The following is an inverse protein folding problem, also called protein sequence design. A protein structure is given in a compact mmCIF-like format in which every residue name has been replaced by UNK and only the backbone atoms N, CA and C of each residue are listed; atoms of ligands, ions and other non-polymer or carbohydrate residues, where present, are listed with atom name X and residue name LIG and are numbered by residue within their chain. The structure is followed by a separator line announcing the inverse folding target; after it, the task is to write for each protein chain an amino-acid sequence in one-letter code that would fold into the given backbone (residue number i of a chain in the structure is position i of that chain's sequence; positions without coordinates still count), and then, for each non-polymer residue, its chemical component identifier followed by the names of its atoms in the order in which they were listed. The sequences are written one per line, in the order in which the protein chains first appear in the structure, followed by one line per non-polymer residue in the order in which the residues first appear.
data_IF_709063963514
#
_entry.id   IF_709063963514
#
_cell.length_a   1.000
_cell.length_b   1.000
_cell.length_c   1.000
_cell.angle_alpha   90.00
_cell.angle_beta   90.00
_cell.angle_gamma   90.00
#
_symmetry.space_group_name_H-M   'P 1'
#
loop_
_entity.id
_entity.type
_entity.pdbx_description
1 polymer ?
#
# COMPACT_ATOMS: atom_id res chain seq x y z
N UNK A 1 -0.23 -5.71 30.18
CA UNK A 1 1.08 -5.48 29.51
C UNK A 1 1.59 -4.61 28.52
N UNK A 2 2.54 -4.27 28.50
CA UNK A 2 2.98 -3.34 27.02
C UNK A 2 3.21 -3.85 26.09
N UNK A 3 2.73 -3.50 24.69
CA UNK A 3 3.06 -3.72 23.56
C UNK A 3 3.37 -2.83 22.32
N UNK A 4 4.43 -2.99 22.20
CA UNK A 4 5.24 -1.71 20.94
C UNK A 4 5.10 -2.15 19.90
N UNK A 5 4.65 -1.10 19.47
CA UNK A 5 4.09 -1.43 17.54
C UNK A 5 5.26 -0.61 16.59
N UNK A 6 5.10 0.76 17.09
CA UNK A 6 6.18 2.25 16.40
C UNK A 6 5.63 1.95 14.92
N UNK A 7 4.29 1.70 14.40
CA UNK A 7 3.97 1.43 13.37
C UNK A 7 2.54 2.15 12.61
N UNK A 8 2.56 3.21 11.30
CA UNK A 8 1.33 3.57 10.97
C UNK A 8 0.29 2.55 10.53
N UNK A 9 -0.70 3.00 11.12
CA UNK A 9 -2.02 2.06 11.31
C UNK A 9 -3.13 2.97 10.69
N UNK A 10 -4.00 2.67 9.87
CA UNK A 10 -5.58 2.70 9.54
C UNK A 10 -6.00 3.55 10.33
N UNK A 11 -6.58 4.39 9.32
CA UNK A 11 -7.50 5.67 10.50
C UNK A 11 -8.04 4.81 12.10
N UNK A 12 -9.11 3.68 11.93
CA UNK A 12 -9.78 2.74 12.56
C UNK A 12 -9.34 2.14 13.58
N UNK A 13 -7.66 2.27 13.74
CA UNK A 13 -7.46 0.79 14.66
C UNK A 13 -7.48 1.80 15.78
N UNK A 14 -7.36 2.79 16.43
CA UNK A 14 -7.13 3.10 17.53
C UNK A 14 -8.57 2.46 18.12
N UNK A 15 -9.80 3.40 17.44
CA UNK A 15 -10.83 3.17 17.98
C UNK A 15 -11.26 1.42 18.39
N UNK A 16 -11.19 0.89 17.28
CA UNK A 16 -10.48 -0.80 17.57
C UNK A 16 -9.98 -1.52 18.85
N UNK A 17 -8.77 -0.98 19.14
CA UNK A 17 -8.14 -1.32 20.09
C UNK A 17 -8.91 -0.42 21.35
N UNK A 18 -9.26 0.19 21.39
CA UNK A 18 -10.48 0.89 22.61
C UNK A 18 -11.89 -0.25 22.84
N UNK A 19 -12.50 -0.22 21.86
CA UNK A 19 -13.28 -1.02 21.71
C UNK A 19 -13.37 -2.74 22.52
N UNK A 20 -11.92 -3.20 22.13
CA UNK A 20 -11.10 -4.18 22.76
C UNK A 20 -10.90 -4.38 24.11
N UNK A 21 -10.63 -3.08 24.41
CA UNK A 21 -10.87 -3.03 26.25
C UNK A 21 -9.24 -2.32 26.28
N UNK A 22 -8.66 -2.06 25.38
CA UNK A 22 -7.07 -1.71 25.48
C UNK A 22 -7.10 -0.72 25.50
N UNK A 23 -5.69 0.34 25.70
CA UNK A 23 -5.66 1.83 25.53
C UNK A 23 -4.38 2.05 24.13
N UNK A 24 -4.78 2.24 23.32
CA UNK A 24 -3.80 2.83 21.94
C UNK A 24 -2.74 3.78 22.59
N UNK A 25 -1.80 4.22 22.24
CA UNK A 25 -1.03 5.61 22.28
C UNK A 25 -0.58 5.84 21.23
N UNK A 26 -1.13 6.52 20.51
CA UNK A 26 -0.93 7.32 19.29
C UNK A 26 -0.36 9.02 19.41
N UNK A 27 0.24 8.77 18.03
CA UNK A 27 0.55 10.91 18.02
C UNK A 27 0.05 10.67 16.41
N UNK A 28 0.01 11.80 15.91
CA UNK A 28 -0.01 12.69 14.13
C UNK A 28 1.77 12.53 13.83
N UNK A 29 1.51 11.92 13.07
CA UNK A 29 3.04 12.07 11.81
C UNK A 29 2.81 13.52 11.44
N UNK A 30 4.11 14.18 11.21
CA UNK A 30 4.56 15.34 10.20
C UNK A 30 4.58 14.60 9.16
N UNK A 31 4.26 15.88 8.19
CA UNK A 31 4.08 15.22 6.88
C UNK A 31 5.27 14.29 5.79
N UNK A 32 6.52 14.45 6.45
CA UNK A 32 7.55 13.84 6.18
C UNK A 32 8.17 12.94 6.87
N UNK A 33 7.75 12.39 8.15
CA UNK A 33 7.37 11.22 8.81
C UNK A 33 6.32 10.22 8.13
N UNK A 34 5.26 11.14 7.92
CA UNK A 34 4.12 10.22 7.06
C UNK A 34 4.43 9.49 6.36
N UNK A 35 5.34 10.53 5.31
CA UNK A 35 5.84 9.89 3.88
C UNK A 35 6.79 8.43 4.24
N UNK A 36 7.47 8.85 4.33
CA UNK A 36 8.30 7.71 5.01
C UNK A 36 7.83 6.12 5.48
N UNK A 37 7.24 6.55 6.66
CA UNK A 37 6.36 5.58 7.23
C UNK A 37 5.48 4.76 6.05
N UNK A 38 4.24 5.41 5.07
CA UNK A 38 4.00 4.64 3.85
C UNK A 38 4.90 4.15 3.11
N UNK A 39 6.01 4.96 2.83
CA UNK A 39 6.98 3.94 1.81
C UNK A 39 7.58 2.58 2.33
N UNK A 40 7.72 2.76 3.92
CA UNK A 40 8.25 1.69 4.82
C UNK A 40 6.67 0.66 4.49
N UNK A 41 5.51 1.36 4.55
CA UNK A 41 4.12 0.08 4.61
C UNK A 41 4.12 -0.46 3.36
N UNK A 42 5.02 0.52 2.07
CA UNK A 42 4.50 -0.39 0.55
C UNK A 42 5.23 -1.45 0.66
N UNK A 43 6.75 -1.38 1.52
CA UNK A 43 8.00 -2.46 1.22
C UNK A 43 6.94 -3.83 1.84
N UNK A 44 6.51 -3.51 2.84
CA UNK A 44 5.95 -4.88 3.70
C UNK A 44 4.97 -5.58 3.31
N UNK A 45 4.21 -4.84 2.48
CA UNK A 45 3.19 -5.00 1.71
C UNK A 45 3.53 -5.81 0.53
N UNK A 46 4.43 -5.41 -0.30
CA UNK A 46 5.15 -5.96 -1.15
C UNK A 46 5.68 -7.63 -0.53
N UNK A 47 5.78 -7.57 0.47
CA UNK A 47 6.83 -8.77 1.29
C UNK A 47 5.88 -9.93 1.64
N UNK A 48 4.55 -9.08 2.09
CA UNK A 48 3.53 -10.08 2.45
C UNK A 48 2.74 -10.27 1.23
N UNK A 49 2.41 -9.86 -0.07
CA UNK A 49 2.25 -10.47 -1.16
C UNK A 49 2.97 -11.21 -2.23
N UNK A 50 4.26 -11.23 -1.65
CA UNK A 50 5.15 -12.47 -2.42
C UNK A 50 5.08 -13.93 -1.32
N UNK A 51 4.85 -13.86 -0.01
CA UNK A 51 4.67 -15.05 0.38
C UNK A 51 2.72 -14.89 0.34
N UNK A 52 2.34 -15.00 0.29
CA UNK A 52 0.51 -15.20 0.46
C UNK A 52 0.03 -16.05 -1.04
N UNK A 53 -0.99 -16.52 -1.02
CA UNK A 53 -1.27 -16.97 -2.35
C UNK A 53 -3.12 -17.26 -2.19
N UNK A 54 -3.86 -17.53 -3.09
CA UNK A 54 -4.82 -16.78 -3.67
C UNK A 54 -5.71 -15.83 -2.95
N UNK A 55 -6.89 -16.42 -1.50
CA UNK A 55 -7.62 -15.29 -1.17
C UNK A 55 -6.62 -14.43 -0.03
N UNK A 56 -6.41 -15.31 0.31
CA UNK A 56 -4.63 -14.13 0.76
C UNK A 56 -3.84 -13.44 0.25
N UNK A 57 -3.71 -13.66 -1.03
CA UNK A 57 -3.02 -12.50 -1.96
C UNK A 57 -3.86 -11.75 -2.32
N UNK A 58 -4.71 -11.84 -2.64
CA UNK A 58 -6.03 -10.79 -3.15
C UNK A 58 -6.24 -10.14 -1.54
N UNK A 59 -5.83 -10.27 -0.67
CA UNK A 59 -6.04 -8.98 0.35
C UNK A 59 -4.95 -8.41 0.71
N UNK A 60 -3.25 -8.92 0.60
CA UNK A 60 -2.22 -8.48 0.45
C UNK A 60 -2.40 -7.47 -0.54
N UNK A 61 -2.74 -7.51 -1.83
CA UNK A 61 -2.81 -6.95 -2.44
C UNK A 61 -4.04 -5.39 -2.57
N UNK A 62 -5.17 -5.83 -2.05
CA UNK A 62 -5.59 -4.74 -1.29
C UNK A 62 -4.64 -3.86 -0.61
N UNK A 63 -4.38 -4.18 0.54
CA UNK A 63 -3.49 -3.32 1.25
C UNK A 63 -2.41 -2.72 0.71
N UNK A 64 -1.98 -3.29 -0.25
CA UNK A 64 -0.75 -2.10 -1.22
C UNK A 64 -1.70 -1.37 -1.53
N UNK A 65 -3.21 -1.79 -2.34
CA UNK A 65 -3.39 -0.47 -3.03
C UNK A 65 -3.95 0.57 -2.00
N UNK A 66 -4.08 0.35 -0.78
CA UNK A 66 -4.57 1.02 -0.23
C UNK A 66 -3.15 2.23 0.26
N UNK A 67 -2.21 1.83 0.15
CA UNK A 67 -0.90 2.66 0.34
C UNK A 67 -0.79 3.35 -0.93
N UNK A 68 -1.16 2.35 -2.23
CA UNK A 68 -0.80 3.33 -3.47
C UNK A 68 -1.57 4.75 -3.48
N UNK A 69 -2.66 4.36 -3.04
CA UNK A 69 -3.92 5.66 -2.75
C UNK A 69 -3.89 6.37 -1.93
N UNK A 70 -3.01 6.22 -0.83
CA UNK A 70 -2.44 6.98 0.09
C UNK A 70 -1.10 8.15 -0.48
N UNK A 71 0.36 7.08 -0.96
CA UNK A 71 0.63 7.73 -2.04
C UNK A 71 0.46 8.76 -2.66
N UNK A 72 -0.54 8.61 -3.85
CA UNK A 72 -0.62 9.36 -4.90
C UNK A 72 -1.48 10.47 -3.93
N UNK A 73 -2.25 10.51 -3.16
CA UNK A 73 -2.50 11.60 -2.26
C UNK A 73 -1.61 13.18 -2.06
N UNK A 74 0.10 12.63 -1.80
CA UNK A 74 0.91 13.17 -1.44
C UNK A 74 1.35 13.85 -2.32
N UNK A 75 1.42 13.09 -3.69
CA UNK A 75 1.41 13.83 -5.17
C UNK A 75 0.71 14.83 -5.64
N UNK A 76 -0.59 15.05 -5.07
CA UNK A 76 -1.76 15.99 -4.96
C UNK A 76 -2.49 15.46 -6.42
N UNK A 77 -3.06 13.71 -6.04
CA UNK A 77 -3.40 12.81 -7.33
C UNK A 77 -4.70 12.31 -6.11
N UNK A 78 -4.65 10.98 -6.93
CA UNK A 78 -5.79 10.23 -6.35
C UNK A 78 -6.04 8.77 -7.10
N UNK A 79 -6.70 7.88 -6.77
CA UNK A 79 -6.96 6.57 -7.21
C UNK A 79 -7.37 6.71 -9.09
N UNK A 80 -8.40 7.61 -9.00
CA UNK A 80 -8.81 7.62 -10.81
C UNK A 80 -7.52 8.31 -11.61
N UNK A 81 -7.38 9.22 -11.19
CA UNK A 81 -5.59 9.76 -11.96
C UNK A 81 -4.36 8.42 -12.17
N UNK A 82 -4.52 7.50 -11.47
CA UNK A 82 -3.77 6.53 -10.93
C UNK A 82 -3.89 5.52 -12.24
N UNK A 83 -5.27 5.03 -12.24
CA UNK A 83 -5.77 4.05 -12.78
C UNK A 83 -5.95 4.45 -14.47
N UNK A 84 -5.94 6.15 -14.91
CA UNK A 84 -5.96 6.49 -16.29
C UNK A 84 -4.86 6.56 -16.40
N UNK A 85 -4.00 6.52 -15.90
CA UNK A 85 -2.20 6.31 -16.11
C UNK A 85 -1.83 5.18 -16.51
N UNK A 86 -2.69 4.11 -16.00
CA UNK A 86 -2.37 2.93 -16.23
C UNK A 86 -2.77 2.25 -17.33
N UNK A 87 -4.49 2.94 -17.42
CA UNK A 87 -4.81 2.42 -19.11
C UNK A 87 -4.25 3.15 -20.30
N UNK A 88 -3.79 4.14 -20.11
CA UNK A 88 -3.03 4.86 -21.11
C UNK A 88 -1.71 3.95 -21.42
N UNK A 89 -1.05 3.60 -20.08
CA UNK A 89 0.20 2.50 -20.61
C UNK A 89 -0.01 1.34 -21.61
N UNK A 90 -1.37 1.10 -20.68
CA UNK A 90 -1.74 -0.21 -21.74
C UNK A 90 -2.15 -0.03 -22.71
N UNK A 91 -2.85 0.78 -22.84
CA UNK A 91 -3.54 1.15 -24.97
C UNK A 91 -2.00 1.00 -25.47
N UNK A 92 -0.83 1.94 -25.26
CA UNK A 92 0.65 2.28 -25.74
C UNK A 92 1.37 1.08 -26.00
N UNK A 93 1.83 0.40 -24.75
CA UNK A 93 2.61 -0.63 -24.26
C UNK A 93 2.32 -2.17 -24.20
N UNK A 94 0.79 -2.48 -23.75
CA UNK A 94 -0.14 -3.43 -23.77
C UNK A 94 0.40 -3.68 -22.13
N UNK A 95 -0.56 -4.94 -21.83
CA UNK A 95 -0.54 -5.07 -19.86
C UNK A 95 0.59 -6.40 -19.96
N UNK A 96 0.58 -7.03 -18.94
CA UNK A 96 1.40 -8.32 -18.94
C UNK A 96 1.10 -9.77 -19.61
N UNK A 97 0.44 -9.75 -19.97
CA UNK A 97 -0.61 -11.42 -20.05
C UNK A 97 0.31 -12.40 -21.19
N UNK A 98 0.65 -11.65 -22.11
CA UNK A 98 1.08 -12.53 -22.99
C UNK A 98 2.99 -13.00 -22.74
N UNK A 99 3.00 -12.95 -21.37
CA UNK A 99 4.16 -13.61 -20.86
C UNK A 99 6.04 -13.27 -21.24
N UNK A 100 6.23 -11.85 -21.81
CA UNK A 100 7.49 -11.39 -22.61
C UNK A 100 8.36 -11.33 -21.88
N UNK A 101 9.27 -11.90 -21.71
CA UNK A 101 10.69 -11.27 -21.47
C UNK A 101 11.37 -11.02 -22.55
N UNK A 102 11.85 -10.00 -22.69
CA UNK A 102 12.87 -9.24 -22.89
C UNK A 102 14.10 -9.55 -22.88
N UNK A 103 15.05 -10.13 -24.08
CA UNK A 103 16.07 -10.86 -23.82
C UNK A 103 17.39 -9.89 -24.25
N UNK A 104 17.21 -9.17 -24.99
CA UNK A 104 17.85 -8.46 -25.81
C UNK A 104 17.58 -7.87 -27.02
N UNK A 105 18.04 -6.60 -27.26
CA UNK A 105 17.71 -5.75 -28.53
C UNK A 105 18.97 -5.81 -29.70
N UNK A 106 18.98 -6.42 -30.93
CA UNK A 106 19.98 -6.38 -31.86
C UNK A 106 19.75 -5.24 -32.09
#
# INVERSE_FOLDING_TARGET
MEQVYNKLVRDKIPEIIENNGEIPVTRILSDEEYKLELEKKLYEEYNEVLEASGKDRIEELADMLEIIIALSKLENSNLDEVIEVSKEKVKKRGAFDKKIYLERVL
#
